data_IF_657443082822
#
_entry.id   IF_657443082822
#
_cell.length_a   1.000
_cell.length_b   1.000
_cell.length_c   1.000
_cell.angle_alpha   90.00
_cell.angle_beta   90.00
_cell.angle_gamma   90.00
#
_symmetry.space_group_name_H-M   'P 1'
#
loop_
_entity.id
_entity.type
_entity.pdbx_description
1 polymer ?
#
# COMPACT_ATOMS: atom_id res chain seq x y z
N UNK A 1 -10.61 -0.55 -2.92
CA UNK A 1 -10.28 -0.78 -3.97
C UNK A 1 -10.77 0.21 -4.91
N UNK A 2 -10.36 1.22 -4.82
CA UNK A 2 -10.61 2.44 -5.83
C UNK A 2 -9.33 3.76 -5.93
N UNK A 3 -8.15 3.24 -5.43
CA UNK A 3 -6.88 3.72 -5.86
C UNK A 3 -7.07 3.79 -7.58
N UNK A 4 -6.69 2.91 -8.38
CA UNK A 4 -6.89 3.67 -9.95
C UNK A 4 -7.50 4.41 -10.78
N UNK A 5 -8.70 4.69 -11.05
CA UNK A 5 -9.89 5.08 -11.57
C UNK A 5 -10.00 6.49 -10.85
N UNK A 6 -10.49 6.66 -9.88
CA UNK A 6 -10.87 8.03 -8.93
C UNK A 6 -9.64 9.15 -8.81
N UNK A 7 -8.79 8.11 -8.55
CA UNK A 7 -7.01 9.68 -8.13
C UNK A 7 -6.42 10.02 -9.65
N UNK A 8 -6.82 8.96 -10.51
CA UNK A 8 -6.21 9.27 -11.61
C UNK A 8 -6.99 10.32 -12.76
N UNK A 9 -8.43 9.98 -12.43
CA UNK A 9 -9.60 11.03 -13.61
C UNK A 9 -9.64 10.41 -14.88
N UNK A 10 -8.92 9.87 -15.33
CA UNK A 10 -8.72 9.00 -16.71
C UNK A 10 -10.17 8.35 -17.02
N UNK A 11 -10.76 8.46 -18.11
CA UNK A 11 -11.58 7.31 -18.65
C UNK A 11 -11.32 6.04 -18.74
N UNK A 12 -11.80 5.02 -17.96
CA UNK A 12 -11.43 3.57 -18.13
C UNK A 12 -11.29 2.80 -19.26
N UNK A 13 -11.69 3.25 -20.45
CA UNK A 13 -11.09 3.65 -21.53
C UNK A 13 -9.44 3.35 -21.89
N UNK A 14 -9.12 4.95 -21.66
CA UNK A 14 -7.26 5.30 -21.43
C UNK A 14 -6.85 4.48 -20.65
N UNK A 15 -7.49 4.27 -19.50
CA UNK A 15 -6.90 3.63 -17.96
C UNK A 15 -6.53 1.79 -18.87
N UNK A 16 -7.54 1.76 -19.30
CA UNK A 16 -6.64 -0.22 -19.67
C UNK A 16 -6.44 -0.11 -20.41
N UNK A 17 -5.91 1.34 -21.73
CA UNK A 17 -5.31 1.10 -22.82
C UNK A 17 -3.60 1.13 -22.21
N UNK A 18 -3.18 1.48 -20.97
CA UNK A 18 -2.14 2.01 -20.45
C UNK A 18 -1.03 0.79 -20.41
N UNK A 19 -0.02 0.93 -20.49
CA UNK A 19 0.83 0.27 -20.04
C UNK A 19 1.37 0.18 -18.71
N UNK A 20 2.23 -0.68 -17.90
CA UNK A 20 2.35 -0.98 -16.48
C UNK A 20 3.44 0.07 -16.45
N UNK A 21 3.81 0.76 -17.36
CA UNK A 21 4.98 1.77 -17.04
C UNK A 21 4.37 3.42 -17.67
N UNK A 22 3.51 3.19 -18.10
CA UNK A 22 2.66 4.73 -18.44
C UNK A 22 2.10 4.92 -16.91
N UNK A 23 1.06 3.74 -16.41
CA UNK A 23 0.63 3.49 -14.94
C UNK A 23 1.67 4.12 -13.82
N UNK A 24 2.69 3.66 -13.96
CA UNK A 24 3.77 3.54 -12.41
C UNK A 24 4.05 5.45 -12.81
N UNK A 25 4.38 5.91 -13.87
CA UNK A 25 4.09 7.35 -13.87
C UNK A 25 3.31 7.89 -13.56
N UNK A 26 1.78 7.59 -14.25
CA UNK A 26 0.63 8.24 -13.73
C UNK A 26 0.58 8.29 -12.12
N UNK A 27 0.90 7.13 -11.35
CA UNK A 27 0.74 6.92 -10.19
C UNK A 27 2.09 7.73 -8.94
N UNK A 28 2.98 7.94 -9.34
CA UNK A 28 3.95 8.45 -9.05
C UNK A 28 3.66 10.09 -8.86
N UNK A 29 3.26 10.35 -9.63
CA UNK A 29 2.38 12.03 -9.56
C UNK A 29 1.80 11.97 -8.20
N UNK A 30 1.00 11.33 -7.93
CA UNK A 30 -0.22 11.42 -6.62
C UNK A 30 0.78 10.46 -5.30
N UNK A 31 1.90 9.89 -5.72
CA UNK A 31 2.24 9.22 -4.62
C UNK A 31 3.01 10.80 -3.77
N UNK A 32 2.54 10.44 -1.98
CA UNK A 32 3.07 11.56 -1.19
C UNK A 32 5.26 10.73 -1.25
N UNK A 33 5.88 11.60 -1.26
CA UNK A 33 7.36 11.49 -1.01
C UNK A 33 7.13 10.45 -0.68
N UNK A 34 8.20 9.09 -1.58
CA UNK A 34 8.14 7.66 -0.84
C UNK A 34 8.78 8.39 0.93
N UNK A 35 8.34 7.72 1.81
CA UNK A 35 9.07 7.86 3.23
C UNK A 35 9.60 6.40 3.24
N UNK A 36 10.90 6.81 3.91
CA UNK A 36 12.06 5.56 3.47
C UNK A 36 11.45 4.68 4.55
N UNK A 37 11.69 3.35 3.81
CA UNK A 37 11.05 2.21 4.36
C UNK A 37 11.20 2.11 5.90
N UNK A 38 10.60 1.60 6.85
CA UNK A 38 10.37 1.37 8.36
C UNK A 38 11.44 1.02 8.50
N UNK A 39 12.29 1.45 9.35
CA UNK A 39 13.63 0.95 9.75
C UNK A 39 13.67 -0.14 10.68
N UNK A 40 14.25 -1.20 10.79
CA UNK A 40 14.38 -2.03 11.63
C UNK A 40 13.99 -1.86 13.37
N UNK A 41 14.44 -0.24 13.51
CA UNK A 41 14.37 0.35 15.05
C UNK A 41 12.95 0.34 15.19
N UNK A 42 12.22 1.02 14.52
CA UNK A 42 11.11 1.65 14.43
C UNK A 42 10.05 0.39 14.62
N UNK A 43 10.68 -0.86 13.76
CA UNK A 43 9.56 -2.27 14.06
C UNK A 43 9.86 -2.72 15.07
N UNK A 44 10.99 -2.50 15.30
CA UNK A 44 11.42 -3.31 17.23
C UNK A 44 10.28 -2.67 18.36
N UNK A 45 10.50 -1.40 18.11
CA UNK A 45 9.99 -0.65 19.13
C UNK A 45 8.79 -0.78 18.90
N UNK A 46 7.50 -0.51 17.98
CA UNK A 46 6.54 -0.60 17.38
C UNK A 46 5.85 -2.25 18.22
N UNK A 47 6.71 -3.35 17.68
CA UNK A 47 7.01 -4.58 18.37
C UNK A 47 6.50 -4.53 19.82
N UNK A 48 7.54 -3.72 20.82
CA UNK A 48 7.74 -3.59 21.96
C UNK A 48 6.28 -3.13 22.66
N UNK A 49 5.99 -2.32 21.68
CA UNK A 49 4.69 -1.32 21.68
C UNK A 49 3.55 -2.44 21.75
N UNK A 50 3.33 -2.76 21.29
CA UNK A 50 1.65 -4.14 20.89
C UNK A 50 2.45 -5.44 21.13
N UNK A 51 2.83 -6.08 22.09
CA UNK A 51 3.07 -7.34 22.53
C UNK A 51 1.85 -8.06 21.64
N UNK A 52 2.40 -8.98 21.00
CA UNK A 52 1.50 -10.11 20.45
C UNK A 52 1.01 -10.77 22.01
N UNK A 53 0.11 -10.78 22.37
CA UNK A 53 -0.66 -11.36 23.31
C UNK A 53 -1.91 -12.38 22.76
N UNK A 54 -0.24 -13.16 22.55
CA UNK A 54 -1.34 -14.77 22.62
C UNK A 54 -1.63 -15.55 20.86
N UNK A 55 -0.83 -16.91 21.26
CA UNK A 55 -1.40 -18.19 20.48
C UNK A 55 -2.67 -17.82 20.75
N UNK A 56 -3.84 -17.00 20.58
CA UNK A 56 -4.72 -16.96 20.23
C UNK A 56 -5.14 -18.48 18.80
N UNK A 57 -4.72 -19.53 18.61
CA UNK A 57 -5.22 -20.35 18.35
C UNK A 57 -6.78 -20.66 17.44
N UNK A 58 -6.72 -19.90 16.48
CA UNK A 58 -7.86 -19.69 15.50
C UNK A 58 -8.36 -20.89 15.68
N UNK A 59 -9.48 -20.98 15.83
CA UNK A 59 -10.53 -22.50 16.02
C UNK A 59 -10.87 -22.81 14.35
N UNK A 60 -10.09 -23.86 14.02
CA UNK A 60 -10.70 -24.45 12.83
C UNK A 60 -11.56 -25.63 12.69
N UNK A 61 -12.81 -24.54 13.28
CA UNK A 61 -13.99 -25.64 12.68
C UNK A 61 -14.56 -25.22 11.48
#
# INVERSE_FOLDING_TARGET
MATGLGLLRLSPKDFWSMTPREFERAVSALRPTRTDPMCGLELSELMRRFPDEGDLAWPKT
#
